data_IF_863937675943
#
_entry.id   IF_863937675943
#
_cell.length_a   1.000
_cell.length_b   1.000
_cell.length_c   1.000
_cell.angle_alpha   90.00
_cell.angle_beta   90.00
_cell.angle_gamma   90.00
#
_symmetry.space_group_name_H-M   'P 1'
#
loop_
_entity.id
_entity.type
_entity.pdbx_description
1 polymer ?
#
# COMPACT_ATOMS: atom_id res chain seq x y z
N UNK A 1 -0.65 6.82 15.70
CA UNK A 1 0.56 6.53 16.65
C UNK A 1 0.50 8.45 15.74
N UNK A 2 1.74 9.11 16.69
CA UNK A 2 1.77 10.63 16.62
C UNK A 2 2.24 11.30 15.00
N UNK A 3 1.71 11.24 14.48
CA UNK A 3 2.40 11.81 12.94
C UNK A 3 3.45 13.01 13.07
N UNK A 4 4.10 12.94 12.24
CA UNK A 4 5.09 14.39 12.33
C UNK A 4 5.84 14.29 10.64
N UNK A 5 6.18 15.10 10.69
CA UNK A 5 7.22 15.18 9.25
C UNK A 5 8.40 14.29 8.77
N UNK A 6 9.16 13.68 9.71
CA UNK A 6 9.74 12.47 9.83
C UNK A 6 9.57 11.23 9.39
N UNK A 7 8.02 11.02 10.35
CA UNK A 7 6.95 9.86 9.68
C UNK A 7 6.35 10.09 8.48
N UNK A 8 5.99 10.95 8.16
CA UNK A 8 5.23 11.47 7.11
C UNK A 8 5.76 11.32 5.56
N UNK A 9 7.05 11.97 5.92
CA UNK A 9 8.06 11.28 4.83
C UNK A 9 9.10 9.96 4.79
N UNK A 10 9.00 9.14 5.89
CA UNK A 10 9.18 7.60 6.14
C UNK A 10 7.94 6.99 4.92
N UNK A 11 6.87 7.30 5.97
CA UNK A 11 5.48 6.43 5.34
C UNK A 11 5.76 6.82 3.73
N UNK A 12 5.49 8.16 3.08
CA UNK A 12 5.74 8.64 1.26
C UNK A 12 6.91 7.91 0.64
N UNK A 13 8.12 7.41 1.83
CA UNK A 13 9.59 6.69 0.58
C UNK A 13 8.67 5.54 1.05
N UNK A 14 7.49 4.47 1.90
CA UNK A 14 7.41 3.45 1.92
C UNK A 14 5.95 2.75 0.38
N UNK A 15 5.72 3.86 0.32
CA UNK A 15 4.20 4.06 -0.35
C UNK A 15 4.62 3.72 -2.35
N UNK A 16 6.36 5.10 -1.90
CA UNK A 16 6.69 5.43 -3.48
C UNK A 16 6.17 6.72 -4.05
N UNK A 17 5.93 7.28 -3.39
CA UNK A 17 5.32 8.38 -3.27
C UNK A 17 6.18 9.81 -3.18
N UNK A 18 7.03 9.29 -3.46
CA UNK A 18 7.96 10.31 -3.94
C UNK A 18 7.56 12.02 -4.84
N UNK A 19 7.80 12.69 -4.07
CA UNK A 19 7.28 14.46 -4.78
C UNK A 19 8.29 14.59 -6.11
N UNK A 20 7.75 15.05 -6.98
CA UNK A 20 8.64 14.77 -8.47
C UNK A 20 9.38 16.50 -8.12
N UNK A 21 10.40 16.24 -8.92
CA UNK A 21 11.52 17.65 -8.49
C UNK A 21 10.26 18.62 -9.02
N UNK A 22 10.34 19.42 -8.68
CA UNK A 22 9.90 21.05 -8.54
C UNK A 22 8.05 20.69 -8.40
N UNK A 23 7.94 20.03 -8.04
CA UNK A 23 6.53 19.09 -7.54
C UNK A 23 5.96 19.95 -6.83
N UNK A 24 4.74 19.16 -6.21
CA UNK A 24 4.06 19.61 -4.60
C UNK A 24 3.71 17.71 -4.48
N UNK A 25 3.20 17.69 -3.01
CA UNK A 25 2.41 16.36 -2.72
C UNK A 25 0.93 16.21 -3.91
N UNK A 26 0.18 17.42 -4.29
CA UNK A 26 -0.19 16.99 -5.49
C UNK A 26 -0.11 16.17 -6.43
N UNK A 27 0.87 16.27 -7.10
CA UNK A 27 1.70 15.29 -7.69
C UNK A 27 1.68 14.07 -7.49
N UNK A 28 0.63 13.40 -6.29
CA UNK A 28 1.47 12.01 -6.15
C UNK A 28 0.06 11.75 -5.91
N UNK A 29 -0.21 10.46 -5.13
CA UNK A 29 -1.50 9.69 -4.79
C UNK A 29 -2.01 10.31 -3.89
N UNK A 30 -1.07 10.75 -2.39
CA UNK A 30 -1.49 11.20 -1.00
C UNK A 30 -1.20 12.22 -1.02
N UNK A 31 -2.24 13.23 -0.77
CA UNK A 31 -1.97 14.51 0.37
C UNK A 31 -0.80 13.92 1.28
N UNK A 32 -0.62 14.97 1.98
CA UNK A 32 -0.04 14.66 3.31
C UNK A 32 -0.75 14.58 4.68
N UNK A 33 -2.04 15.17 4.38
CA UNK A 33 -2.88 14.67 4.83
C UNK A 33 -3.66 13.28 4.92
N UNK A 34 -3.38 12.75 3.91
CA UNK A 34 -3.97 11.38 3.64
C UNK A 34 -2.59 10.49 4.40
N UNK A 35 -1.88 10.94 4.41
CA UNK A 35 -0.70 10.20 5.09
C UNK A 35 -0.68 10.48 6.54
N UNK A 36 -0.93 12.03 7.14
CA UNK A 36 -0.96 11.83 8.34
C UNK A 36 -2.54 11.16 9.24
N UNK A 37 -3.80 10.64 8.24
CA UNK A 37 -4.97 10.09 8.40
C UNK A 37 -4.62 8.71 8.93
N UNK A 38 -3.61 7.81 7.94
CA UNK A 38 -3.06 6.57 7.63
C UNK A 38 -2.23 6.73 9.33
N UNK A 39 -1.25 7.79 9.52
CA UNK A 39 -0.65 7.48 10.90
C UNK A 39 -1.28 7.53 12.11
N UNK A 40 -2.47 7.81 12.25
CA UNK A 40 -3.22 7.85 13.20
C UNK A 40 -4.07 7.16 13.46
N UNK A 41 -4.33 6.28 12.41
CA UNK A 41 -5.19 5.24 12.54
C UNK A 41 -4.24 4.11 12.79
N UNK A 42 -3.03 3.86 12.50
CA UNK A 42 -1.75 3.29 12.48
C UNK A 42 -1.15 2.86 13.90
N UNK A 43 -0.62 1.67 13.88
CA UNK A 43 -0.28 1.24 15.44
C UNK A 43 1.56 1.37 15.18
N UNK A 44 1.99 1.21 13.97
CA UNK A 44 3.06 0.64 13.40
C UNK A 44 3.19 1.84 12.02
N UNK A 45 4.62 1.83 11.99
CA UNK A 45 4.66 2.44 10.57
C UNK A 45 4.53 1.55 9.17
N UNK A 46 4.64 0.28 9.32
CA UNK A 46 4.33 -1.09 8.35
C UNK A 46 2.99 -0.96 8.31
N UNK A 47 2.05 -0.89 9.31
CA UNK A 47 0.36 -0.90 9.12
C UNK A 47 -0.28 0.03 8.59
N UNK A 48 0.07 1.33 8.61
CA UNK A 48 -0.14 2.60 7.96
C UNK A 48 0.77 2.32 6.67
N UNK A 49 1.63 2.04 5.80
CA UNK A 49 1.95 1.23 4.88
C UNK A 49 1.39 0.58 4.28
N UNK A 50 1.03 -0.87 5.13
CA UNK A 50 0.08 -1.50 4.01
C UNK A 50 -1.38 -1.32 4.06
N UNK A 51 -1.79 -0.23 4.63
CA UNK A 51 -3.37 0.69 4.58
C UNK A 51 -3.34 1.39 3.35
N UNK A 52 -1.87 2.29 3.01
CA UNK A 52 -1.94 2.70 2.00
C UNK A 52 -1.86 2.13 0.44
N UNK A 53 -0.78 1.42 0.45
CA UNK A 53 -0.45 0.05 -0.46
C UNK A 53 -2.20 -0.17 -0.85
N UNK A 54 -2.94 -0.80 0.46
CA UNK A 54 -4.33 -1.10 0.00
C UNK A 54 -5.35 0.07 -0.63
N UNK A 55 -4.83 0.80 -0.27
CA UNK A 55 -5.80 1.99 -0.62
C UNK A 55 -5.80 2.25 -2.45
N UNK A 56 -3.70 2.48 -2.80
CA UNK A 56 -3.57 2.16 -4.05
C UNK A 56 -4.20 1.38 -4.96
N UNK A 57 -4.05 0.08 -4.33
CA UNK A 57 -4.92 -0.97 -5.06
C UNK A 57 -6.24 -0.72 -5.10
N UNK A 58 -7.15 -0.11 -4.97
CA UNK A 58 -8.26 0.47 -4.78
C UNK A 58 -8.56 1.41 -6.03
N UNK A 59 -7.56 2.51 -6.06
CA UNK A 59 -7.57 3.54 -7.24
C UNK A 59 -7.21 2.55 -8.23
N UNK A 60 -6.51 1.68 -8.99
CA UNK A 60 -6.31 0.93 -10.00
C UNK A 60 -7.41 0.32 -9.68
N UNK A 61 -8.07 -0.12 -9.18
CA UNK A 61 -9.05 -0.92 -9.30
C UNK A 61 -10.38 0.24 -10.13
N UNK A 62 -10.63 1.29 -9.34
CA UNK A 62 -11.15 2.18 -10.19
C UNK A 62 -11.12 2.72 -11.71
N UNK A 63 -9.93 2.87 -11.18
CA UNK A 63 -9.29 3.24 -12.66
C UNK A 63 -9.53 2.30 -14.05
N UNK A 64 -9.32 1.14 -13.62
CA UNK A 64 -9.88 0.19 -14.38
C UNK A 64 -11.48 0.15 -15.11
N UNK A 65 -12.15 0.06 -14.35
CA UNK A 65 -13.37 0.23 -14.42
C UNK A 65 -14.02 1.69 -15.13
N UNK A 66 -13.17 2.39 -15.35
CA UNK A 66 -13.26 4.15 -16.51
C UNK A 66 -12.71 3.35 -17.55
N UNK A 67 -11.68 2.68 -17.27
CA UNK A 67 -11.29 2.58 -18.60
C UNK A 67 -12.08 1.35 -20.08
N UNK A 68 -12.99 0.39 -19.14
CA UNK A 68 -13.38 0.00 -19.43
C UNK A 68 -14.98 0.44 -20.08
N UNK A 69 -15.33 1.58 -19.84
CA UNK A 69 -16.17 2.11 -20.10
C UNK A 69 -16.28 3.64 -21.46
N UNK A 70 -15.01 3.62 -21.66
CA UNK A 70 -14.63 4.49 -22.87
C UNK A 70 -13.97 4.08 -24.13
N UNK A 71 -14.64 2.69 -24.83
CA UNK A 71 -13.45 1.66 -25.49
C UNK A 71 -13.15 2.27 -27.02
N UNK A 72 -12.20 2.71 -27.70
CA UNK A 72 -11.15 2.57 -28.70
C UNK A 72 -9.80 1.72 -28.18
N UNK A 73 -9.42 1.15 -28.79
CA UNK A 73 -8.38 0.19 -29.45
C UNK A 73 -7.08 0.19 -28.54
N UNK A 74 -6.58 1.07 -28.54
CA UNK A 74 -5.03 0.74 -27.52
C UNK A 74 -5.24 0.57 -25.96
N UNK A 75 -6.60 0.04 -25.58
CA UNK A 75 -7.09 0.29 -24.09
C UNK A 75 -6.18 -1.68 -23.37
N UNK A 76 -5.96 -2.59 -24.17
CA UNK A 76 -5.76 -3.79 -23.84
C UNK A 76 -4.42 -3.73 -23.10
N UNK A 77 -3.59 -3.04 -23.62
CA UNK A 77 -2.00 -2.78 -22.92
C UNK A 77 -2.61 -1.70 -21.46
N UNK A 78 -3.38 -1.01 -22.09
CA UNK A 78 -3.11 -0.16 -20.43
C UNK A 78 -4.21 -0.59 -19.30
N UNK A 79 -5.09 -1.32 -20.06
CA UNK A 79 -5.95 -2.52 -18.88
C UNK A 79 -4.88 -3.72 -18.15
N UNK A 80 -4.04 -4.30 -18.81
CA UNK A 80 -2.96 -5.37 -18.35
C UNK A 80 -1.64 -3.88 -17.56
N UNK A 81 -1.69 -2.85 -18.01
CA UNK A 81 -0.30 -2.65 -16.78
C UNK A 81 -1.43 -1.77 -15.23
N UNK A 82 -2.69 -1.59 -15.73
CA UNK A 82 -3.48 -1.36 -14.38
C UNK A 82 -3.64 -2.16 -13.32
N UNK A 83 -3.76 -3.97 -14.23
CA UNK A 83 -3.66 -5.19 -13.18
C UNK A 83 -2.75 -5.24 -12.72
N UNK A 84 -1.50 -5.16 -13.26
CA UNK A 84 -0.09 -5.28 -12.73
C UNK A 84 0.44 -4.48 -11.57
N UNK A 85 -0.37 -3.26 -11.95
CA UNK A 85 0.36 -2.55 -10.88
C UNK A 85 -0.95 -2.99 -9.50
N UNK A 86 -2.32 -3.22 -9.57
CA UNK A 86 -3.08 -3.51 -8.56
C UNK A 86 -2.25 -4.93 -7.78
N UNK A 87 -2.10 -5.60 -8.28
CA UNK A 87 -1.54 -6.67 -8.33
C UNK A 87 -0.35 -6.63 -7.78
N UNK A 88 0.98 -5.47 -8.15
CA UNK A 88 1.97 -5.49 -6.98
C UNK A 88 1.50 -4.28 -5.73
N UNK A 89 0.79 -3.41 -5.75
CA UNK A 89 -0.35 -2.59 -4.70
C UNK A 89 -0.37 -3.55 -3.46
N UNK A 90 -1.24 -4.97 -3.56
CA UNK A 90 -1.45 -5.67 -3.16
C UNK A 90 -0.70 -6.45 -3.02
N UNK A 91 0.32 -6.73 -3.40
CA UNK A 91 1.57 -7.76 -2.97
C UNK A 91 2.11 -7.05 -1.44
N UNK A 92 3.05 -5.61 -1.88
CA UNK A 92 2.93 -4.66 -0.91
C UNK A 92 2.55 -4.84 0.44
N UNK A 93 0.83 -4.07 0.05
CA UNK A 93 0.04 -4.66 1.13
C UNK A 93 0.23 -5.49 2.33
N UNK A 94 0.21 -6.91 1.47
CA UNK A 94 0.49 -8.21 2.50
C UNK A 94 2.06 -8.19 3.26
N UNK A 95 2.65 -7.58 2.15
CA UNK A 95 4.37 -7.86 2.86
C UNK A 95 4.46 -7.00 3.56
N UNK A 96 4.09 -5.61 3.65
CA UNK A 96 3.90 -4.66 5.11
C UNK A 96 2.84 -5.14 6.25
N UNK A 97 1.57 -5.94 5.94
CA UNK A 97 1.14 -6.54 6.70
C UNK A 97 1.68 -7.49 7.82
N UNK A 98 2.47 -8.34 6.86
CA UNK A 98 3.70 -9.23 7.57
C UNK A 98 4.60 -8.98 8.69
N UNK A 99 5.28 -7.74 8.16
CA UNK A 99 6.02 -6.75 9.04
C UNK A 99 5.73 -6.59 10.25
N UNK A 100 4.43 -5.55 9.86
CA UNK A 100 3.93 -5.05 11.28
C UNK A 100 3.10 -5.74 12.20
N UNK A 101 2.78 -7.46 11.63
CA UNK A 101 2.77 -8.31 12.67
C UNK A 101 4.17 -9.07 13.31
N UNK A 102 4.99 -9.14 13.02
CA UNK A 102 6.11 -9.19 13.34
C UNK A 102 7.10 -8.35 14.33
N UNK A 103 6.65 -7.16 14.10
CA UNK A 103 6.62 -6.16 15.27
C UNK A 103 6.01 -6.46 16.06
N UNK A 104 4.68 -6.65 16.59
CA UNK A 104 3.82 -6.73 17.63
C UNK A 104 4.07 -7.89 18.88
N UNK A 105 5.02 -7.52 20.15
CA UNK A 105 5.34 -8.13 21.31
C UNK A 105 4.38 -9.32 21.13
N UNK A 106 4.35 -10.46 20.74
CA UNK A 106 3.23 -11.57 20.87
C UNK A 106 3.07 -12.71 19.39
N UNK A 107 3.91 -12.10 18.70
CA UNK A 107 3.58 -12.64 17.20
C UNK A 107 4.41 -14.00 17.07
N UNK A 108 4.12 -15.06 18.32
CA UNK A 108 4.99 -16.38 18.14
C UNK A 108 3.77 -17.12 17.39
N UNK A 109 3.87 -17.20 16.30
CA UNK A 109 3.39 -17.78 14.95
C UNK A 109 4.08 -19.65 15.46
N UNK A 110 2.99 -20.37 16.47
CA UNK A 110 2.94 -22.00 16.61
C UNK A 110 2.63 -22.26 15.33
N UNK A 111 4.08 -22.63 14.55
CA UNK A 111 3.55 -23.83 13.48
C UNK A 111 3.91 -25.53 14.74
N UNK A 112 2.85 -25.79 14.45
CA UNK A 112 2.56 -26.60 14.90
C UNK A 112 2.70 -27.63 13.92
N UNK A 113 4.04 -28.65 14.73
CA UNK A 113 4.75 -29.55 13.90
C UNK A 113 3.53 -30.68 13.90
N UNK A 114 3.39 -31.81 13.72
CA UNK A 114 2.44 -32.74 13.87
C UNK A 114 3.48 -33.76 14.30
N UNK A 115 3.25 -34.20 15.96
CA UNK A 115 4.46 -35.32 16.34
C UNK A 115 4.10 -36.55 15.54
N UNK A 116 5.31 -36.96 14.69
CA UNK A 116 6.35 -38.00 14.36
C UNK A 116 5.94 -39.27 15.63
N UNK A 117 4.68 -40.10 15.27
CA UNK A 117 4.41 -41.21 15.96
C UNK A 117 5.55 -42.49 15.97
N UNK A 118 6.15 -42.91 16.53
CA UNK A 118 7.25 -44.35 16.32
C UNK A 118 6.37 -45.23 16.39
#
# INVERSE_FOLDING_TARGET
MTPDENLRARLRKLLDEKIPAGGTEADTRFLDVDLDELLLEASNIFEAASAGWTMKAGMYQAEMGDVDQMTLGQETERLTSLKERQEYALKMADKYAAMARAQEPGSVVLKLTPPEVL
#
